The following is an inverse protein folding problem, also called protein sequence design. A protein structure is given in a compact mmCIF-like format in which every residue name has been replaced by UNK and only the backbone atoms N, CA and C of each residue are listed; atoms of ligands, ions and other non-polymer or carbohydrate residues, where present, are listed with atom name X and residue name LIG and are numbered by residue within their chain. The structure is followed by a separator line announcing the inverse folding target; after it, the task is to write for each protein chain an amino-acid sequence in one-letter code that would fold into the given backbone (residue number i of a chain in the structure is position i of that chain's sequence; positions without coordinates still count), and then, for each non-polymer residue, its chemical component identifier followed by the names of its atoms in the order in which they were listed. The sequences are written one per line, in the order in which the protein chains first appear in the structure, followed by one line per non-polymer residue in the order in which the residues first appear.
data_IF_379047284838
#
_entry.id   IF_379047284838
#
_cell.length_a   1.000
_cell.length_b   1.000
_cell.length_c   1.000
_cell.angle_alpha   90.00
_cell.angle_beta   90.00
_cell.angle_gamma   90.00
#
_symmetry.space_group_name_H-M   'P 1'
#
loop_
_entity.id
_entity.type
_entity.pdbx_description
1 polymer ?
#
# COMPACT_ATOMS: atom_id res chain seq x y z
N UNK A 1 -15.69 24.73 14.36
CA UNK A 1 -15.72 23.06 13.64
C UNK A 1 -16.41 22.26 14.34
N UNK A 2 -17.41 21.99 15.91
CA UNK A 2 -18.00 21.36 16.49
C UNK A 2 -19.52 21.68 15.64
N UNK A 3 -19.86 22.47 15.24
CA UNK A 3 -21.32 22.79 14.76
C UNK A 3 -21.32 22.12 13.25
N UNK A 4 -20.52 22.48 12.50
CA UNK A 4 -20.32 21.38 11.08
C UNK A 4 -20.27 19.83 11.37
N UNK A 5 -19.43 19.55 12.31
CA UNK A 5 -19.11 17.94 12.42
C UNK A 5 -20.67 17.56 13.02
N UNK A 6 -21.18 18.02 14.20
CA UNK A 6 -22.81 17.66 14.41
C UNK A 6 -23.49 17.70 13.83
N UNK A 7 -23.72 18.98 12.44
CA UNK A 7 -24.26 18.73 11.11
C UNK A 7 -24.17 17.44 10.43
N UNK A 8 -23.49 17.44 10.33
CA UNK A 8 -22.76 15.85 9.06
C UNK A 8 -22.85 14.66 10.25
N UNK A 9 -22.90 14.80 11.24
CA UNK A 9 -23.22 13.48 12.25
C UNK A 9 -24.68 13.11 13.01
N UNK A 10 -25.44 14.56 12.63
CA UNK A 10 -26.66 14.47 12.84
C UNK A 10 -27.72 13.27 12.37
N UNK A 11 -27.64 12.63 11.33
CA UNK A 11 -28.63 11.97 10.94
C UNK A 11 -27.64 10.28 10.13
N UNK A 12 -28.12 9.47 10.55
CA UNK A 12 -27.43 8.30 9.59
C UNK A 12 -28.38 7.58 8.50
N UNK A 13 -28.04 8.56 7.39
CA UNK A 13 -28.23 7.99 6.10
C UNK A 13 -27.33 7.16 5.11
N UNK A 14 -26.66 6.60 6.17
CA UNK A 14 -25.61 5.79 5.48
C UNK A 14 -25.41 4.13 5.72
N UNK A 15 -26.32 2.84 5.46
CA UNK A 15 -26.02 2.02 5.55
C UNK A 15 -24.75 1.19 5.68
N UNK A 16 -23.25 1.15 6.21
CA UNK A 16 -22.56 0.60 6.24
C UNK A 16 -22.31 -1.42 6.10
N UNK A 17 -23.77 -1.83 5.99
CA UNK A 17 -23.96 -3.19 6.28
C UNK A 17 -23.84 -3.93 4.62
N UNK A 18 -24.46 -2.51 4.24
CA UNK A 18 -25.42 -2.59 2.54
C UNK A 18 -24.14 -3.03 1.37
N UNK A 19 -22.89 -3.14 1.60
CA UNK A 19 -21.69 -3.03 0.16
C UNK A 19 -21.67 -4.66 0.41
N UNK A 20 -21.99 -5.54 1.53
CA UNK A 20 -22.21 -6.50 1.83
C UNK A 20 -23.18 -7.70 1.88
N UNK A 21 -24.11 -7.31 1.15
CA UNK A 21 -25.71 -7.47 0.81
C UNK A 21 -26.20 -7.61 -0.81
N UNK A 22 -25.96 -6.32 -1.29
CA UNK A 22 -25.95 -6.09 -2.38
C UNK A 22 -25.20 -5.36 -3.38
N UNK A 23 -25.34 -5.27 -4.81
CA UNK A 23 -23.87 -4.55 -5.48
C UNK A 23 -24.38 -3.24 -5.37
N UNK A 24 -23.43 -2.36 -4.68
CA UNK A 24 -23.64 -0.90 -4.54
C UNK A 24 -22.00 -0.68 -4.52
N UNK A 25 -21.77 1.12 -4.62
CA UNK A 25 -20.73 1.40 -4.56
C UNK A 25 -20.47 2.95 -3.62
N UNK A 26 -20.13 2.87 -3.07
CA UNK A 26 -19.52 4.49 -2.20
C UNK A 26 -18.07 5.08 -2.57
N UNK A 27 -18.41 6.08 -2.41
CA UNK A 27 -17.24 7.27 -2.88
C UNK A 27 -17.31 7.96 -1.93
N UNK A 28 -15.59 7.77 -1.31
CA UNK A 28 -15.53 8.52 0.04
C UNK A 28 -14.63 9.82 -0.65
N UNK A 29 -14.66 11.10 -0.64
CA UNK A 29 -13.67 11.85 -1.21
C UNK A 29 -13.65 12.63 0.02
N UNK A 30 -12.27 12.74 -0.07
CA UNK A 30 -11.82 13.71 1.05
C UNK A 30 -10.75 15.01 0.60
N UNK A 31 -10.34 16.02 0.97
CA UNK A 31 -9.66 17.11 0.55
C UNK A 31 -8.08 16.73 0.89
N UNK A 32 -7.32 16.63 -0.86
CA UNK A 32 -5.93 16.75 -0.04
C UNK A 32 -5.39 18.36 -0.15
N UNK A 33 -6.14 18.91 0.60
CA UNK A 33 -5.23 20.54 0.98
C UNK A 33 -5.63 21.16 2.03
N UNK A 34 -6.19 20.22 3.05
CA UNK A 34 -7.03 20.15 4.73
C UNK A 34 -7.18 18.94 4.86
N UNK A 35 -6.43 18.75 5.91
CA UNK A 35 -5.98 17.23 6.60
C UNK A 35 -7.34 17.49 8.22
N UNK A 36 -8.04 18.63 8.48
CA UNK A 36 -8.89 18.98 9.31
C UNK A 36 -9.62 17.89 9.77
N UNK A 37 -10.19 16.87 8.38
CA UNK A 37 -11.29 16.25 8.54
C UNK A 37 -10.77 14.59 7.74
N UNK A 38 -9.63 14.58 8.22
CA UNK A 38 -9.43 13.47 7.87
C UNK A 38 -9.47 11.96 8.67
N UNK A 39 -9.52 12.62 9.84
CA UNK A 39 -10.09 11.53 11.48
C UNK A 39 -11.76 11.14 10.82
N UNK A 40 -12.29 11.75 10.06
CA UNK A 40 -14.07 11.29 9.54
C UNK A 40 -13.54 10.15 8.66
N UNK A 41 -12.95 10.40 7.55
CA UNK A 41 -12.27 9.44 6.74
C UNK A 41 -11.95 7.91 7.23
N UNK A 42 -11.12 8.06 8.31
CA UNK A 42 -10.64 7.04 9.02
C UNK A 42 -11.96 6.66 9.88
N UNK A 43 -12.57 7.35 10.93
CA UNK A 43 -13.76 7.05 11.35
C UNK A 43 -14.50 5.98 10.31
N UNK A 44 -14.99 6.74 9.50
CA UNK A 44 -15.93 5.29 8.38
C UNK A 44 -15.30 4.50 7.42
N UNK A 45 -14.16 4.28 7.64
CA UNK A 45 -13.63 3.34 6.46
C UNK A 45 -13.45 2.03 8.30
N UNK A 46 -13.14 2.50 9.78
CA UNK A 46 -12.84 1.88 11.10
C UNK A 46 -14.49 1.35 11.16
N UNK A 47 -15.75 2.36 11.04
CA UNK A 47 -16.94 1.56 11.19
C UNK A 47 -16.98 0.59 9.96
N UNK A 48 -16.80 0.83 8.88
CA UNK A 48 -17.15 0.04 7.65
C UNK A 48 -16.69 -1.59 7.82
N UNK A 49 -15.66 -1.63 7.88
CA UNK A 49 -14.78 -2.91 8.59
C UNK A 49 -15.69 -3.15 9.68
N UNK A 50 -15.81 -2.82 11.19
CA UNK A 50 -16.83 -3.34 11.88
C UNK A 50 -17.82 -3.60 11.62
N UNK A 51 -18.84 -3.02 10.73
CA UNK A 51 -20.04 -3.49 10.68
C UNK A 51 -20.57 -4.50 9.75
N UNK A 52 -19.15 -4.23 8.91
CA UNK A 52 -19.36 -5.54 7.00
C UNK A 52 -18.88 -6.92 8.40
N UNK A 53 -17.95 -6.90 9.14
CA UNK A 53 -17.34 -8.39 9.57
C UNK A 53 -18.11 -8.62 10.70
N UNK A 54 -19.07 -8.03 11.03
CA UNK A 54 -20.10 -8.27 12.52
C UNK A 54 -21.11 -8.88 11.64
N UNK A 55 -21.55 -7.49 10.24
CA UNK A 55 -22.72 -8.75 9.97
C UNK A 55 -22.43 -9.80 9.18
N UNK A 56 -21.07 -10.48 8.18
CA UNK A 56 -20.67 -11.86 8.18
C UNK A 56 -21.16 -12.72 9.13
N UNK A 57 -20.03 -11.97 10.96
CA UNK A 57 -20.20 -13.19 11.22
C UNK A 57 -21.40 -13.52 12.27
N UNK A 58 -22.61 -12.72 11.99
CA UNK A 58 -23.64 -12.86 13.06
C UNK A 58 -24.79 -13.54 11.64
N UNK A 59 -24.61 -12.68 10.43
CA UNK A 59 -25.88 -13.00 9.80
C UNK A 59 -25.94 -13.79 8.56
N UNK A 60 -24.44 -14.31 8.05
CA UNK A 60 -24.02 -15.07 7.23
C UNK A 60 -23.42 -16.33 6.98
N UNK A 61 -23.95 -17.16 6.32
CA UNK A 61 -23.51 -18.62 6.55
C UNK A 61 -21.98 -18.57 6.20
N UNK A 62 -21.36 -19.66 6.96
CA UNK A 62 -20.04 -19.72 6.92
C UNK A 62 -19.31 -18.29 7.57
N UNK A 63 -20.35 -17.20 8.16
CA UNK A 63 -19.14 -16.37 8.54
C UNK A 63 -18.54 -15.38 7.01
N UNK A 64 -19.16 -15.24 6.09
CA UNK A 64 -18.82 -15.25 4.61
C UNK A 64 -19.89 -13.99 3.95
N UNK A 65 -19.85 -12.80 3.87
CA UNK A 65 -20.66 -11.58 2.95
C UNK A 65 -21.04 -12.33 1.56
N UNK A 66 -22.12 -12.08 1.18
CA UNK A 66 -22.36 -13.09 -0.14
C UNK A 66 -22.24 -12.18 -0.92
N UNK A 67 -22.52 -10.99 -0.60
CA UNK A 67 -21.68 -10.22 -1.91
C UNK A 67 -20.00 -9.87 -1.61
N UNK A 68 -19.55 -9.79 -2.03
CA UNK A 68 -17.87 -9.50 -2.05
C UNK A 68 -17.62 -7.95 -1.93
N UNK A 69 -16.92 -7.67 -0.97
CA UNK A 69 -16.81 -6.17 -1.00
C UNK A 69 -15.51 -5.78 -1.14
N UNK A 70 -15.05 -4.65 -2.24
CA UNK A 70 -13.73 -4.89 -1.94
C UNK A 70 -13.52 -3.19 -2.06
N UNK A 71 -12.51 -2.75 -0.93
CA UNK A 71 -12.54 -1.28 -0.36
C UNK A 71 -11.12 -0.60 -1.27
N UNK A 72 -11.00 0.04 -2.51
CA UNK A 72 -9.54 0.74 -2.91
C UNK A 72 -9.36 2.52 -1.86
N UNK A 73 -8.10 1.74 -1.57
CA UNK A 73 -7.28 3.17 -0.60
C UNK A 73 -6.55 3.77 -1.76
N UNK A 74 -6.94 4.69 -2.57
CA UNK A 74 -6.25 5.25 -3.74
C UNK A 74 -5.08 6.15 -2.93
N UNK A 75 -5.09 6.86 -1.86
CA UNK A 75 -4.15 7.07 -1.15
C UNK A 75 -4.36 7.69 -0.06
N UNK A 76 -3.90 6.31 0.67
CA UNK A 76 -4.61 5.78 2.02
C UNK A 76 -3.29 6.72 3.22
N UNK A 77 -2.15 7.37 2.73
CA UNK A 77 -1.44 8.24 3.73
C UNK A 77 -2.76 9.76 3.99
N UNK A 78 -3.51 9.75 2.76
CA UNK A 78 -4.08 11.07 2.61
C UNK A 78 -5.54 10.78 3.77
N UNK A 79 -5.76 9.74 3.78
CA UNK A 79 -7.10 9.34 4.86
C UNK A 79 -7.19 9.36 6.31
N UNK A 80 -5.91 9.64 7.24
CA UNK A 80 -5.79 9.69 8.54
C UNK A 80 -5.11 8.39 8.46
N UNK A 81 -5.06 8.29 10.05
CA UNK A 81 -4.50 6.99 10.14
C UNK A 81 -5.29 5.93 10.93
N UNK A 82 -5.90 4.80 9.97
CA UNK A 82 -6.98 4.08 10.33
C UNK A 82 -6.69 3.26 11.81
N UNK A 83 -7.65 3.42 12.94
CA UNK A 83 -6.97 2.22 13.86
C UNK A 83 -6.92 1.00 13.25
N UNK A 84 -5.97 0.22 13.94
CA UNK A 84 -5.71 -1.39 13.92
C UNK A 84 -6.08 -1.44 12.82
N UNK A 85 -5.92 -0.71 11.86
CA UNK A 85 -5.34 -1.20 10.38
C UNK A 85 -4.81 -2.68 9.84
N UNK A 86 -3.45 -2.96 10.47
CA UNK A 86 -2.95 -3.91 10.09
C UNK A 86 -3.68 -5.26 10.68
N UNK A 87 -4.42 -5.00 11.83
CA UNK A 87 -5.01 -6.04 12.58
C UNK A 87 -6.30 -6.97 12.15
N UNK A 88 -7.18 -5.31 10.92
CA UNK A 88 -7.97 -5.59 10.11
C UNK A 88 -7.91 -6.55 9.08
N UNK A 89 -6.90 -5.99 8.65
CA UNK A 89 -6.07 -6.55 6.99
C UNK A 89 -5.92 -8.02 7.39
N UNK A 90 -5.69 -8.79 8.68
CA UNK A 90 -5.43 -9.70 8.70
C UNK A 90 -6.96 -10.83 8.62
N UNK A 91 -7.96 -10.30 8.99
CA UNK A 91 -9.34 -10.37 9.54
C UNK A 91 -10.42 -11.10 8.02
N UNK A 92 -10.53 -9.57 7.55
CA UNK A 92 -11.49 -9.42 6.61
C UNK A 92 -11.56 -10.27 5.46
N UNK A 93 -10.21 -10.57 5.00
CA UNK A 93 -10.22 -12.23 3.95
C UNK A 93 -10.86 -13.33 4.37
N UNK A 94 -11.32 -13.69 5.20
CA UNK A 94 -12.02 -14.91 5.73
C UNK A 94 -13.76 -14.56 5.62
N UNK A 95 -13.68 -13.20 5.47
CA UNK A 95 -15.48 -12.31 5.72
C UNK A 95 -15.69 -11.86 3.94
N UNK A 96 -14.74 -12.37 3.29
CA UNK A 96 -15.12 -12.14 1.89
C UNK A 96 -14.94 -10.55 1.54
N UNK A 97 -14.02 -9.76 2.15
CA UNK A 97 -13.84 -8.49 2.28
C UNK A 97 -12.23 -8.34 1.90
N UNK A 98 -11.83 -7.78 0.99
CA UNK A 98 -10.17 -7.29 0.17
C UNK A 98 -10.40 -5.76 0.45
N UNK A 99 -9.11 -5.53 0.01
CA UNK A 99 -8.90 -3.81 0.06
C UNK A 99 -7.19 -4.08 -0.64
N UNK A 100 -7.44 -2.96 -1.60
CA UNK A 100 -6.14 -2.30 -2.13
C UNK A 100 -5.69 -1.20 -1.49
N UNK A 101 -4.42 -1.12 -1.11
CA UNK A 101 -3.70 0.10 -0.71
C UNK A 101 -3.10 1.02 -1.76
N UNK A 102 -3.43 2.48 -2.15
CA UNK A 102 -2.01 2.47 -2.68
C UNK A 102 -1.91 3.91 -2.20
N UNK A 103 -0.20 4.09 -2.39
CA UNK A 103 0.57 5.20 -1.47
C UNK A 103 1.80 5.19 -2.35
N UNK A 104 2.01 6.89 -2.35
CA UNK A 104 3.18 7.35 -3.16
C UNK A 104 4.74 6.03 -2.63
N UNK A 105 5.10 6.18 -1.27
CA UNK A 105 6.14 6.28 -0.92
C UNK A 105 6.05 5.50 0.42
N UNK A 106 6.65 4.72 0.90
CA UNK A 106 7.31 3.77 2.56
C UNK A 106 7.29 5.09 3.32
N UNK A 107 8.43 5.65 2.93
CA UNK A 107 8.48 6.94 3.89
C UNK A 107 6.82 7.76 4.68
N UNK A 108 6.42 7.62 3.70
CA UNK A 108 4.85 9.02 3.93
C UNK A 108 4.03 7.08 4.63
N UNK A 109 4.23 6.45 4.05
CA UNK A 109 3.47 4.68 5.42
C UNK A 109 3.71 4.74 6.55
N UNK A 110 5.41 4.85 6.72
CA UNK A 110 6.11 4.49 7.97
C UNK A 110 5.48 6.18 8.95
N UNK A 111 5.60 6.95 8.36
CA UNK A 111 5.15 7.82 9.13
C UNK A 111 3.53 8.08 9.77
N UNK A 112 2.52 7.75 9.04
CA UNK A 112 1.66 7.29 9.30
C UNK A 112 1.08 6.43 10.23
N UNK A 113 2.19 5.20 10.03
CA UNK A 113 2.04 4.10 10.98
C UNK A 113 3.49 3.74 11.41
N UNK A 114 3.83 3.99 12.48
CA UNK A 114 5.19 3.94 13.22
C UNK A 114 5.32 2.60 13.80
N UNK A 115 6.21 2.40 14.70
CA UNK A 115 6.42 1.24 15.23
C UNK A 115 5.93 -0.38 15.01
N UNK A 116 7.02 -0.30 13.27
CA UNK A 116 6.96 -1.80 12.75
C UNK A 116 5.41 -2.10 11.90
N UNK A 117 4.50 -0.88 12.86
CA UNK A 117 2.99 -1.50 11.56
C UNK A 117 2.62 -1.26 10.87
N UNK A 118 3.75 -0.27 9.65
CA UNK A 118 3.59 -0.54 8.15
C UNK A 118 3.98 -1.74 7.69
N UNK A 119 5.08 -2.22 8.52
CA UNK A 119 5.76 -3.76 7.88
C UNK A 119 4.71 -4.51 8.07
N UNK A 120 3.89 -4.68 9.10
CA UNK A 120 2.63 -5.43 9.47
C UNK A 120 1.42 -5.23 8.73
N UNK A 121 1.33 -3.97 7.93
CA UNK A 121 1.00 -3.84 6.70
C UNK A 121 0.70 -4.01 5.41
N UNK A 122 2.05 -3.85 5.08
CA UNK A 122 2.51 -4.81 3.99
C UNK A 122 2.96 -6.36 3.84
N UNK A 123 2.80 -6.46 4.85
CA UNK A 123 2.84 -8.12 5.38
C UNK A 123 1.68 -9.08 4.90
N UNK A 124 0.21 -8.48 5.26
CA UNK A 124 -0.71 -8.87 5.20
C UNK A 124 -1.00 -8.36 3.35
N UNK A 125 -0.66 -7.74 2.66
CA UNK A 125 -0.85 -7.82 1.36
C UNK A 125 -0.31 -9.20 0.36
N UNK A 126 -1.23 -9.59 -0.14
CA UNK A 126 -0.68 -10.77 -0.65
C UNK A 126 -0.12 -10.77 -1.86
N UNK A 127 -0.21 -9.47 -2.70
CA UNK A 127 0.46 -9.12 -3.77
C UNK A 127 1.26 -7.55 -3.64
N UNK A 128 2.00 -7.52 -3.82
CA UNK A 128 2.80 -6.28 -3.92
C UNK A 128 3.18 -5.57 -5.48
N UNK A 129 2.70 -4.26 -5.49
CA UNK A 129 2.96 -3.64 -7.40
C UNK A 129 3.52 -2.41 -7.16
N UNK A 130 5.27 -2.44 -7.47
CA UNK A 130 6.29 -1.11 -7.44
C UNK A 130 6.05 -0.88 -8.74
N UNK A 131 5.47 0.33 -8.86
CA UNK A 131 5.62 1.03 -10.29
C UNK A 131 6.72 2.35 -10.32
N UNK A 132 7.85 2.30 -9.43
CA UNK A 132 8.60 3.57 -9.18
C UNK A 132 9.07 3.92 -7.91
N UNK A 133 10.41 4.47 -7.83
CA UNK A 133 10.08 5.41 -6.51
C UNK A 133 11.12 6.27 -6.92
N UNK A 134 11.12 7.83 -5.93
CA UNK A 134 12.53 8.58 -5.51
C UNK A 134 12.89 8.34 -4.20
N UNK A 135 12.72 7.85 -3.40
CA UNK A 135 13.24 7.61 -2.16
C UNK A 135 13.45 6.69 -1.78
N UNK A 136 14.97 6.86 -1.09
CA UNK A 136 16.12 5.67 -0.90
C UNK A 136 15.29 4.89 0.07
N UNK A 137 14.52 4.83 1.13
CA UNK A 137 13.61 3.73 1.87
C UNK A 137 12.84 2.69 0.95
N UNK A 138 11.93 3.29 0.03
CA UNK A 138 11.15 2.40 -0.79
C UNK A 138 12.26 1.50 -1.98
N UNK A 139 12.92 2.18 -2.34
CA UNK A 139 14.20 1.60 -3.20
C UNK A 139 15.03 0.50 -2.35
N UNK A 140 15.35 0.89 -1.09
CA UNK A 140 16.10 -0.56 -0.03
C UNK A 140 15.05 -1.43 -0.44
N UNK A 141 13.87 -1.22 0.07
CA UNK A 141 12.85 -2.06 0.22
C UNK A 141 12.76 -2.73 -0.80
N UNK A 142 12.50 -2.56 -1.99
CA UNK A 142 12.17 -3.48 -3.00
C UNK A 142 13.17 -3.80 -3.41
N UNK A 143 14.68 -3.12 -2.97
CA UNK A 143 16.05 -3.75 -3.36
C UNK A 143 16.55 -4.83 -2.81
N UNK A 144 15.81 -4.98 -1.44
CA UNK A 144 16.54 -6.47 -0.72
C UNK A 144 15.46 -7.25 -0.90
N UNK A 145 14.29 -7.00 -1.20
CA UNK A 145 13.14 -8.38 -1.52
C UNK A 145 13.21 -8.63 -2.96
N UNK A 146 13.95 -7.68 -4.07
CA UNK A 146 14.03 -8.49 -5.44
C UNK A 146 15.47 -9.72 -5.20
N UNK A 147 16.18 -9.56 -4.60
CA UNK A 147 17.39 -10.71 -3.87
C UNK A 147 18.51 -9.84 -4.93
N UNK A 148 19.93 -9.84 -5.06
CA UNK A 148 21.13 -10.49 -6.10
C UNK A 148 20.72 -11.09 -7.75
N UNK A 149 21.22 -9.85 -8.26
CA UNK A 149 21.02 -10.38 -9.68
C UNK A 149 22.92 -10.57 -10.30
N UNK A 150 23.50 -11.86 -10.89
CA UNK A 150 24.74 -12.17 -11.46
C UNK A 150 24.68 -10.78 -12.65
N UNK A 151 25.52 -10.01 -13.14
CA UNK A 151 25.63 -9.36 -13.58
C UNK A 151 27.15 -9.40 -14.77
N UNK A 152 27.22 -9.80 -15.86
CA UNK A 152 28.02 -10.17 -16.15
C UNK A 152 28.60 -8.54 -17.13
N UNK A 153 30.04 -7.98 -16.53
CA UNK A 153 30.54 -6.78 -16.89
C UNK A 153 31.58 -7.15 -17.76
N UNK A 154 31.58 -6.84 -19.13
CA UNK A 154 32.83 -7.00 -19.76
C UNK A 154 33.49 -5.60 -19.64
N UNK A 155 34.72 -5.26 -19.45
CA UNK A 155 35.19 -3.95 -19.53
C UNK A 155 36.65 -4.14 -20.54
N UNK A 156 36.58 -2.84 -21.59
CA UNK A 156 37.38 -3.11 -22.29
C UNK A 156 38.76 -2.15 -21.89
N UNK A 157 39.92 -2.60 -21.71
CA UNK A 157 40.83 -1.49 -21.32
C UNK A 157 41.92 -1.36 -22.24
N UNK A 158 42.12 -0.02 -22.63
CA UNK A 158 42.57 0.52 -23.56
C UNK A 158 44.29 0.96 -22.79
N UNK A 159 45.15 0.41 -23.22
CA UNK A 159 46.78 1.09 -22.68
C UNK A 159 47.39 1.29 -24.00
N UNK A 160 47.33 2.90 -23.22
CA UNK A 160 48.09 3.80 -24.93
C UNK A 160 49.41 3.81 -24.30
N UNK A 161 50.44 2.78 -24.48
CA UNK A 161 51.50 3.30 -24.69
C UNK A 161 51.87 4.40 -25.42
N UNK A 162 53.05 5.44 -24.92
CA UNK A 162 53.52 6.36 -25.44
C UNK A 162 54.18 6.59 -26.96
N UNK A 163 54.69 5.24 -27.44
CA UNK A 163 55.58 4.80 -28.40
C UNK A 163 55.47 3.53 -29.35
N UNK A 164 54.24 3.37 -29.50
CA UNK A 164 54.12 1.84 -30.51
C UNK A 164 52.94 2.08 -30.99
N UNK A 165 52.40 2.70 -32.10
CA UNK A 165 51.13 2.70 -32.82
C UNK A 165 51.28 1.27 -33.42
N UNK A 166 52.23 0.45 -33.76
CA UNK A 166 52.28 -0.66 -34.54
C UNK A 166 51.74 -2.17 -34.26
N UNK A 167 51.48 -2.36 -32.76
CA UNK A 167 50.79 -3.62 -32.34
C UNK A 167 49.78 -3.25 -30.98
N UNK A 168 48.99 -3.22 -31.61
CA UNK A 168 47.81 -3.07 -30.70
C UNK A 168 46.53 -4.35 -30.76
N UNK A 169 46.34 -5.10 -30.12
CA UNK A 169 45.88 -6.09 -29.50
C UNK A 169 44.53 -5.86 -28.81
N UNK A 170 43.50 -6.01 -28.53
CA UNK A 170 42.59 -5.73 -27.82
C UNK A 170 42.47 -6.44 -26.51
N UNK A 171 43.02 -6.33 -25.10
CA UNK A 171 43.10 -7.56 -24.45
C UNK A 171 41.33 -6.94 -23.88
N UNK A 172 40.50 -8.56 -24.01
CA UNK A 172 39.62 -8.15 -22.90
C UNK A 172 39.34 -9.22 -22.20
N UNK A 173 39.11 -8.67 -20.74
CA UNK A 173 39.17 -8.62 -19.45
C UNK A 173 37.42 -9.26 -18.81
N UNK A 174 37.00 -10.21 -18.80
CA UNK A 174 36.02 -10.70 -17.84
C UNK A 174 36.14 -10.58 -17.15
N UNK A 175 35.43 -9.60 -16.30
CA UNK A 175 35.45 -10.09 -14.85
C UNK A 175 33.63 -10.29 -14.64
N UNK A 176 33.50 -11.36 -13.69
CA UNK A 176 32.39 -12.07 -12.80
C UNK A 176 31.93 -11.23 -11.63
N UNK A 177 31.29 -9.98 -11.80
CA UNK A 177 31.04 -9.82 -9.76
C UNK A 177 29.78 -10.10 -9.39
N UNK A 178 29.83 -10.67 -8.36
CA UNK A 178 28.54 -11.06 -7.58
C UNK A 178 28.25 -10.10 -7.13
#
# INVERSE_FOLDING_TARGET
QSELIKKITTRDEIDLELPGQERCAYFLVTSDQDSTFDFLASLFLSFCFIKLVRYADKNCEGGKLPVPVHVLGEELTACGTIPDLSRRLSVIRSRNISMSCVFQNLAGLQNRYPLNLWQEILGNCDAQLFLGCTDELTAEFISSRTGLASVSVSSKSKQLGTWRISNYTPEFRETSGV
#
